data_IF_073851640163
#
_entry.id   IF_073851640163
#
_cell.length_a   1.000
_cell.length_b   1.000
_cell.length_c   1.000
_cell.angle_alpha   90.00
_cell.angle_beta   90.00
_cell.angle_gamma   90.00
#
_symmetry.space_group_name_H-M   'P 1'
#
loop_
_entity.id
_entity.type
_entity.pdbx_description
1 polymer ?
#
# COMPACT_ATOMS: atom_id res chain seq x y z
N UNK A 1 15.88 13.37 8.48
CA UNK A 1 14.59 14.23 8.43
C UNK A 1 13.36 13.41 7.82
N UNK A 2 12.38 13.45 8.79
CA UNK A 2 11.26 12.57 7.94
C UNK A 2 10.33 13.97 7.31
N UNK A 3 10.07 13.66 6.05
CA UNK A 3 9.59 14.83 5.30
C UNK A 3 7.84 14.40 5.74
N UNK A 4 6.80 15.51 5.92
CA UNK A 4 5.79 15.44 5.76
C UNK A 4 5.10 16.33 4.51
N UNK A 5 4.30 15.47 3.40
CA UNK A 5 3.97 16.09 2.62
C UNK A 5 2.81 15.64 2.55
N UNK A 6 1.86 16.37 1.73
CA UNK A 6 0.20 16.34 1.48
C UNK A 6 -0.10 16.66 0.30
N UNK A 7 -0.82 15.62 -0.32
CA UNK A 7 -1.22 15.89 -1.55
C UNK A 7 -3.15 15.44 -1.85
N UNK A 8 -3.44 15.96 -2.67
CA UNK A 8 -4.99 15.93 -3.05
C UNK A 8 -5.25 14.97 -4.04
N UNK A 9 -4.60 14.83 -5.11
CA UNK A 9 -4.96 13.81 -5.96
C UNK A 9 -3.24 13.06 -6.45
N UNK A 10 -3.10 12.08 -6.55
CA UNK A 10 -1.79 11.70 -7.40
C UNK A 10 -2.28 10.53 -8.23
N UNK A 11 -2.19 10.88 -9.60
CA UNK A 11 -1.79 9.71 -10.54
C UNK A 11 -0.74 9.05 -11.27
N UNK A 12 -0.61 8.24 -11.36
CA UNK A 12 0.70 7.62 -11.75
C UNK A 12 0.39 6.65 -12.77
N UNK A 13 0.76 5.88 -13.89
CA UNK A 13 0.40 5.55 -15.11
C UNK A 13 1.75 4.53 -15.67
N UNK A 14 1.57 3.19 -16.16
CA UNK A 14 2.48 2.83 -16.98
C UNK A 14 4.03 3.02 -16.29
N UNK A 15 3.92 2.18 -15.30
CA UNK A 15 5.80 2.23 -14.30
C UNK A 15 6.17 0.44 -14.89
N UNK A 16 7.20 0.52 -15.40
CA UNK A 16 7.58 -0.73 -15.55
C UNK A 16 7.71 -1.50 -14.10
N UNK A 17 8.21 -0.82 -12.92
CA UNK A 17 8.18 -1.41 -11.90
C UNK A 17 7.23 -0.96 -11.13
N UNK A 18 7.33 -0.23 -9.86
CA UNK A 18 6.29 0.21 -8.84
C UNK A 18 5.87 1.52 -9.66
N UNK A 19 4.60 1.71 -9.30
CA UNK A 19 4.21 3.10 -9.93
C UNK A 19 4.68 4.10 -9.02
N UNK A 20 4.36 4.34 -7.68
CA UNK A 20 4.77 5.01 -6.66
C UNK A 20 5.71 4.56 -5.52
N UNK A 21 6.48 4.87 -5.28
CA UNK A 21 7.11 4.54 -4.09
C UNK A 21 7.51 5.64 -3.03
N UNK A 22 7.25 5.39 -1.90
CA UNK A 22 6.87 6.10 -0.63
C UNK A 22 8.08 5.89 0.39
N UNK A 23 8.93 6.33 1.03
CA UNK A 23 10.02 5.83 1.97
C UNK A 23 10.70 6.83 3.04
N UNK A 24 10.71 7.18 4.11
CA UNK A 24 11.27 7.98 5.24
C UNK A 24 10.42 9.19 5.64
N UNK A 25 9.29 8.66 5.06
CA UNK A 25 8.76 10.30 5.46
C UNK A 25 7.03 10.09 6.01
N UNK A 26 6.48 11.30 6.54
CA UNK A 26 5.21 11.55 6.69
C UNK A 26 3.62 11.90 5.69
N UNK A 27 3.27 11.10 5.19
CA UNK A 27 2.78 11.36 3.73
C UNK A 27 1.03 11.19 4.28
N UNK A 28 0.61 12.10 3.48
CA UNK A 28 -0.72 12.78 3.83
C UNK A 28 -1.88 13.06 2.07
N UNK A 29 -2.36 11.79 1.78
CA UNK A 29 -3.11 11.63 0.68
C UNK A 29 -4.67 11.45 0.47
N UNK A 30 -5.28 12.63 -0.10
CA UNK A 30 -6.57 12.01 -0.32
C UNK A 30 -7.00 11.20 -1.26
N UNK A 31 -6.54 11.13 -2.25
CA UNK A 31 -6.81 10.07 -3.64
C UNK A 31 -5.32 10.01 -3.89
N UNK A 32 -5.09 8.31 -4.74
CA UNK A 32 -3.71 8.29 -5.17
C UNK A 32 -4.69 7.07 -6.03
N UNK A 33 -4.63 7.30 -7.68
CA UNK A 33 -4.49 6.39 -8.76
C UNK A 33 -3.45 6.17 -9.03
N UNK A 34 -3.33 4.43 -9.13
CA UNK A 34 -2.04 3.92 -9.89
C UNK A 34 -2.85 2.74 -11.05
N UNK A 35 -2.01 2.78 -11.97
CA UNK A 35 -2.49 1.97 -13.52
C UNK A 35 -0.85 1.39 -14.15
N UNK A 36 -0.85 0.32 -14.13
CA UNK A 36 -0.05 -0.65 -15.32
C UNK A 36 0.93 -0.43 -14.57
N UNK A 37 1.93 -0.86 -13.84
CA UNK A 37 2.53 -0.76 -12.83
C UNK A 37 3.01 -2.31 -12.75
N UNK A 38 4.60 -2.61 -13.65
CA UNK A 38 5.04 -3.82 -13.82
C UNK A 38 4.98 -4.94 -12.52
N UNK A 39 5.33 -3.99 -11.41
CA UNK A 39 5.44 -4.80 -9.79
C UNK A 39 4.22 -4.05 -8.60
N UNK A 40 4.93 -3.44 -8.26
CA UNK A 40 3.89 -2.34 -6.92
C UNK A 40 3.10 -0.75 -7.68
N UNK A 41 1.54 -1.32 -7.22
CA UNK A 41 1.10 0.09 -7.06
C UNK A 41 1.45 0.85 -6.55
N UNK A 42 1.34 0.66 -5.03
CA UNK A 42 1.68 1.76 -4.40
C UNK A 42 2.79 1.27 -3.71
N UNK A 43 4.01 1.66 -3.41
CA UNK A 43 5.00 0.93 -2.33
C UNK A 43 5.29 1.69 -1.64
N UNK A 44 5.39 1.07 0.29
CA UNK A 44 5.60 1.44 1.34
C UNK A 44 6.73 1.15 2.12
N UNK A 45 7.86 1.57 1.97
CA UNK A 45 8.72 1.00 2.80
C UNK A 45 9.34 2.13 4.21
N UNK A 46 10.34 1.44 4.35
CA UNK A 46 11.21 1.76 5.90
C UNK A 46 11.01 3.40 6.75
N UNK A 47 9.95 3.04 7.58
CA UNK A 47 9.88 3.64 8.55
C UNK A 47 8.63 4.57 7.93
N UNK A 48 7.96 4.74 6.70
CA UNK A 48 7.05 5.59 6.82
C UNK A 48 6.04 5.39 7.18
N UNK A 49 5.11 6.74 7.09
CA UNK A 49 3.31 6.69 7.68
C UNK A 49 2.89 7.15 6.72
N UNK A 50 1.95 6.46 6.10
CA UNK A 50 0.85 7.17 5.14
C UNK A 50 -0.16 7.18 5.42
N UNK A 51 -1.37 8.05 5.30
CA UNK A 51 -2.56 8.08 5.89
C UNK A 51 -3.17 8.69 4.66
N UNK A 52 -4.12 7.91 4.12
CA UNK A 52 -4.83 8.30 2.44
C UNK A 52 -6.52 8.28 2.79
N UNK A 53 -7.37 8.85 1.88
CA UNK A 53 -8.76 8.52 1.92
C UNK A 53 -8.77 7.22 1.12
N UNK A 54 -8.66 7.24 -0.17
CA UNK A 54 -8.75 6.59 -1.05
C UNK A 54 -7.64 6.00 -1.90
N UNK A 55 -7.05 4.57 -2.36
CA UNK A 55 -6.09 4.44 -3.18
C UNK A 55 -7.42 3.63 -4.22
N UNK A 56 -6.72 3.42 -5.67
CA UNK A 56 -7.31 2.72 -6.89
C UNK A 56 -6.15 1.99 -7.49
N UNK A 57 -5.86 0.65 -7.53
CA UNK A 57 -4.64 0.25 -7.83
C UNK A 57 -5.45 -0.38 -9.06
N UNK A 58 -4.59 -0.07 -10.09
CA UNK A 58 -5.27 -1.04 -11.43
C UNK A 58 -4.33 -1.73 -12.81
N UNK A 59 -4.36 -2.95 -12.52
CA UNK A 59 -3.22 -3.94 -13.03
C UNK A 59 -1.78 -3.49 -12.50
N UNK A 60 -2.02 -4.00 -11.29
CA UNK A 60 -0.67 -4.32 -11.00
C UNK A 60 -0.20 -5.61 -10.34
N UNK A 61 0.97 -6.15 -9.84
CA UNK A 61 1.04 -7.29 -9.43
C UNK A 61 0.77 -7.28 -7.84
N UNK A 62 1.48 -6.32 -7.39
CA UNK A 62 0.83 -6.05 -5.37
C UNK A 62 -0.06 -4.57 -5.87
N UNK A 63 -1.41 -4.80 -5.46
CA UNK A 63 -1.98 -3.30 -5.38
C UNK A 63 -1.19 -2.02 -4.44
N UNK A 64 -0.98 -2.65 -3.13
CA UNK A 64 -0.50 -1.87 -2.03
C UNK A 64 0.42 -2.51 -1.52
N UNK A 65 1.65 -2.51 -1.31
CA UNK A 65 2.77 -2.75 -0.06
C UNK A 65 2.98 -2.17 1.01
N UNK A 66 3.01 -2.81 1.94
CA UNK A 66 3.66 -1.98 3.25
C UNK A 66 4.49 -2.79 3.54
N UNK A 67 6.09 -2.40 4.33
CA UNK A 67 7.31 -2.98 3.97
C UNK A 67 7.82 -2.08 5.32
N UNK A 68 8.69 -3.04 6.14
CA UNK A 68 10.10 -2.47 7.15
C UNK A 68 9.70 -1.24 7.62
N UNK A 69 8.52 -1.44 8.86
CA UNK A 69 8.34 -0.44 9.53
C UNK A 69 7.80 0.50 9.31
N UNK A 70 7.11 0.31 8.05
CA UNK A 70 5.85 1.27 7.67
C UNK A 70 4.86 1.17 7.70
N UNK A 71 3.89 2.21 8.21
CA UNK A 71 2.12 1.89 8.51
C UNK A 71 1.71 2.79 7.76
N UNK A 72 0.57 2.11 6.75
CA UNK A 72 -0.47 2.65 5.90
C UNK A 72 -2.09 2.61 6.64
N UNK A 73 -2.31 3.98 6.63
CA UNK A 73 -3.66 4.04 7.39
C UNK A 73 -4.29 4.58 5.84
N UNK A 74 -5.78 3.58 5.94
CA UNK A 74 -6.63 4.36 4.44
C UNK A 74 -7.87 3.75 4.89
N UNK A 75 -8.94 4.47 4.13
CA UNK A 75 -10.43 4.50 4.73
C UNK A 75 -10.76 3.70 3.41
N UNK A 76 -10.33 3.58 2.34
CA UNK A 76 -11.01 2.85 1.39
C UNK A 76 -9.70 2.45 0.18
N UNK A 77 -9.52 1.07 -0.11
CA UNK A 77 -8.74 0.67 -0.70
C UNK A 77 -9.58 -0.48 -1.76
N UNK A 78 -9.34 0.32 -3.54
CA UNK A 78 -9.98 -0.38 -4.34
C UNK A 78 -8.60 -1.40 -5.29
N UNK A 79 -8.71 -2.31 -5.92
CA UNK A 79 -7.94 -3.00 -6.74
C UNK A 79 -8.76 -3.34 -7.89
N UNK A 80 -7.87 -3.84 -9.30
CA UNK A 80 -8.48 -4.64 -10.14
C UNK A 80 -7.49 -4.92 -10.69
N UNK A 81 -7.62 -6.11 -11.48
CA UNK A 81 -6.69 -6.77 -12.22
C UNK A 81 -5.28 -6.53 -11.38
N UNK A 82 -5.48 -7.53 -9.65
CA UNK A 82 -3.85 -7.49 -9.23
C UNK A 82 -3.54 -9.36 -8.95
N UNK A 83 -2.63 -9.51 -9.00
CA UNK A 83 -2.20 -10.76 -7.95
C UNK A 83 -2.93 -10.85 -6.58
N UNK A 84 -2.11 -9.32 -5.82
CA UNK A 84 -2.32 -9.81 -4.38
C UNK A 84 -2.78 -8.39 -4.57
N UNK A 85 -4.03 -7.77 -3.51
CA UNK A 85 -4.73 -6.80 -3.61
C UNK A 85 -3.43 -5.83 -2.39
N UNK A 86 -3.53 -6.36 -1.26
CA UNK A 86 -2.49 -5.85 -0.23
C UNK A 86 -1.74 -6.78 0.14
N UNK A 87 -0.68 -6.45 1.09
CA UNK A 87 0.64 -7.44 0.94
C UNK A 87 1.14 -6.63 2.41
N UNK A 88 1.78 -7.15 3.27
CA UNK A 88 2.46 -6.45 4.41
C UNK A 88 3.15 -7.18 5.14
N UNK A 89 4.55 -7.13 4.58
CA UNK A 89 5.56 -7.83 4.69
C UNK A 89 7.19 -7.14 5.23
N UNK A 90 7.75 -8.13 5.68
CA UNK A 90 9.59 -7.74 6.33
C UNK A 90 10.12 -7.87 5.03
N UNK A 91 11.10 -7.23 4.72
CA UNK A 91 11.95 -7.19 3.37
C UNK A 91 13.64 -7.42 3.76
N UNK A 92 13.50 -5.98 4.54
CA UNK A 92 14.82 -5.91 5.40
C UNK A 92 15.04 -6.66 6.76
N UNK A 93 16.14 -7.45 7.15
CA UNK A 93 16.17 -7.54 8.48
C UNK A 93 16.19 -6.95 9.78
N UNK A 94 16.52 -5.84 9.18
CA UNK A 94 17.09 -4.53 10.78
C UNK A 94 15.66 -4.18 10.54
N UNK A 95 14.65 -4.20 9.64
CA UNK A 95 13.53 -3.81 10.37
C UNK A 95 11.98 -4.53 10.61
N UNK A 96 11.17 -4.57 11.17
CA UNK A 96 10.28 -5.21 11.77
C UNK A 96 9.19 -5.35 10.41
N UNK A 97 8.36 -5.92 10.33
CA UNK A 97 7.36 -5.80 9.16
C UNK A 97 6.31 -4.71 8.68
N UNK A 98 5.26 -4.57 7.89
CA UNK A 98 4.42 -3.21 7.26
C UNK A 98 3.37 -3.48 8.69
N UNK A 99 2.27 -2.61 8.61
CA UNK A 99 0.85 -2.39 8.82
C UNK A 99 0.17 -1.72 7.71
N UNK A 100 -1.15 -2.44 7.69
CA UNK A 100 -1.75 -1.91 6.99
C UNK A 100 -3.29 -2.12 7.31
N UNK A 101 -4.06 -0.41 7.67
CA UNK A 101 -5.16 -0.71 8.53
C UNK A 101 -6.32 -0.09 7.63
N UNK A 102 -7.68 -0.54 7.21
CA UNK A 102 -8.23 0.00 5.73
C UNK A 102 -9.63 -0.67 7.01
N UNK A 103 -10.23 0.31 6.06
CA UNK A 103 -11.75 0.69 6.35
C UNK A 103 -12.31 -0.78 5.51
N UNK A 104 -12.73 0.11 4.78
CA UNK A 104 -12.70 -0.60 3.20
C UNK A 104 -11.89 -1.20 2.11
N UNK A 105 -12.32 -2.74 1.92
CA UNK A 105 -11.59 -3.17 1.07
C UNK A 105 -11.98 -3.86 -0.19
N UNK A 106 -12.01 -3.33 -1.26
CA UNK A 106 -13.04 -4.17 -2.62
C UNK A 106 -11.84 -4.45 -3.44
N UNK A 107 -11.47 -5.54 -3.83
CA UNK A 107 -11.07 -6.50 -4.58
C UNK A 107 -11.70 -7.11 -5.57
N UNK A 108 -11.00 -6.54 -7.08
CA UNK A 108 -11.97 -7.17 -8.32
C UNK A 108 -10.66 -7.77 -8.77
N UNK A 109 -10.79 -9.31 -9.51
CA UNK A 109 -10.20 -9.93 -10.58
C UNK A 109 -8.39 -9.73 -9.47
N UNK A 110 -9.23 -10.90 -8.68
CA UNK A 110 -7.21 -10.55 -7.60
C UNK A 110 -7.23 -12.67 -7.42
N UNK A 111 -5.99 -12.87 -7.11
CA UNK A 111 -5.68 -14.27 -6.90
C UNK A 111 -5.29 -14.05 -5.39
N UNK A 112 -4.88 -13.37 -4.61
CA UNK A 112 -4.65 -13.25 -3.04
C UNK A 112 -5.64 -12.22 -2.80
N UNK A 113 -6.65 -12.36 -1.79
CA UNK A 113 -6.83 -10.27 -1.28
C UNK A 113 -6.28 -9.92 -0.45
N UNK A 114 -4.99 -10.81 0.09
CA UNK A 114 -4.20 -10.22 1.08
C UNK A 114 -3.03 -10.96 1.59
N UNK A 115 -1.64 -10.55 1.78
CA UNK A 115 -0.52 -11.56 1.83
C UNK A 115 0.09 -10.70 3.58
N UNK A 116 0.21 -11.33 4.39
CA UNK A 116 0.97 -11.04 5.56
C UNK A 116 1.73 -12.38 6.36
N UNK A 117 3.09 -11.44 6.90
CA UNK A 117 3.90 -12.05 7.40
C UNK A 117 4.05 -12.64 8.53
N UNK A 118 4.46 -12.81 9.53
CA UNK A 118 4.68 -13.25 10.84
C UNK A 118 4.96 -11.67 11.65
N UNK A 119 5.75 -10.74 10.42
CA UNK A 119 6.46 -9.67 11.31
C UNK A 119 5.14 -8.54 11.46
N UNK A 120 4.45 -8.67 10.09
CA UNK A 120 3.70 -7.28 9.69
C UNK A 120 2.01 -7.76 10.28
N UNK A 121 1.15 -6.86 9.91
CA UNK A 121 -0.32 -6.82 10.39
C UNK A 121 -1.17 -6.12 9.43
N UNK A 122 -2.15 -6.77 9.05
CA UNK A 122 -3.60 -6.34 8.54
C UNK A 122 -4.47 -6.17 9.35
N UNK A 123 -4.85 -4.96 9.54
CA UNK A 123 -6.23 -4.52 10.28
C UNK A 123 -7.06 -4.28 9.06
N UNK A 124 -8.54 -4.94 8.97
CA UNK A 124 -9.62 -4.29 8.66
C UNK A 124 -10.26 -3.36 9.62
N UNK A 125 -11.29 -2.99 9.44
CA UNK A 125 -12.23 -1.93 10.38
C UNK A 125 -12.37 -2.81 11.86
N UNK A 126 -12.91 -3.65 12.19
CA UNK A 126 -13.48 -4.55 12.56
C UNK A 126 -12.42 -5.42 13.42
N UNK A 127 -11.27 -6.03 12.88
CA UNK A 127 -10.61 -7.07 13.05
C UNK A 127 -8.89 -6.87 12.62
N UNK A 128 -8.43 -8.05 12.89
CA UNK A 128 -7.18 -8.17 13.18
C UNK A 128 -6.81 -9.52 12.37
N UNK A 129 -6.02 -9.32 11.31
CA UNK A 129 -5.51 -10.38 10.52
C UNK A 129 -3.90 -11.00 11.12
#
# INVERSE_FOLDING_TARGET
DFSNLSFKNVIVKNSLNDCVDLSFGNYFIEKIEVSNCGDKGLSVGETSVVKMKNLVSKNTKIGLASKDYSKVFSQSIQTYDTETCISAYQKKKEFSGGLISVEKLDCQNHIHKYQVDKFSKVIFKDYEL
#
